data_IF_751172464759
#
_entry.id   IF_751172464759
#
_cell.length_a   1.000
_cell.length_b   1.000
_cell.length_c   1.000
_cell.angle_alpha   90.00
_cell.angle_beta   90.00
_cell.angle_gamma   90.00
#
_symmetry.space_group_name_H-M   'P 1'
#
loop_
_entity.id
_entity.type
_entity.pdbx_description
1 polymer ?
#
# COMPACT_ATOMS: atom_id res chain seq x y z
N UNK A 1 -0.43 -55.00 -26.87
CA UNK A 1 -1.10 -53.81 -26.54
C UNK A 1 -0.87 -52.62 -27.76
N UNK A 2 -1.74 -52.17 -28.50
CA UNK A 2 -1.10 -50.88 -29.25
C UNK A 2 -0.32 -49.54 -28.75
N UNK A 3 0.33 -48.86 -28.85
CA UNK A 3 1.28 -48.15 -28.48
C UNK A 3 0.14 -46.95 -27.52
N UNK A 4 0.35 -46.94 -26.55
CA UNK A 4 -0.51 -45.88 -25.75
C UNK A 4 0.29 -44.81 -26.03
N UNK A 5 -0.79 -43.92 -26.54
CA UNK A 5 -0.50 -42.10 -27.11
C UNK A 5 0.01 -41.23 -26.44
N UNK A 6 1.14 -40.62 -26.63
CA UNK A 6 1.83 -40.07 -25.34
C UNK A 6 0.76 -38.83 -24.89
N UNK A 7 0.56 -38.94 -23.74
CA UNK A 7 0.11 -38.20 -23.02
C UNK A 7 0.69 -36.45 -23.59
N UNK A 8 -0.69 -35.30 -23.66
CA UNK A 8 0.04 -33.81 -23.82
C UNK A 8 0.96 -33.39 -22.50
N UNK A 9 1.21 -32.17 -23.30
CA UNK A 9 2.28 -31.42 -22.59
C UNK A 9 1.36 -31.04 -21.46
N UNK A 10 1.79 -31.67 -19.65
CA UNK A 10 0.86 -30.91 -18.55
C UNK A 10 1.65 -28.90 -18.79
N UNK A 11 0.33 -28.44 -18.17
CA UNK A 11 0.61 -26.81 -18.12
C UNK A 11 0.84 -26.59 -16.60
N UNK A 12 1.98 -26.06 -16.47
CA UNK A 12 2.53 -25.67 -15.28
C UNK A 12 1.76 -24.28 -14.66
N UNK A 13 3.00 -23.30 -14.94
CA UNK A 13 2.81 -21.85 -14.14
C UNK A 13 2.44 -21.22 -16.01
N UNK A 14 1.69 -20.05 -15.91
CA UNK A 14 0.98 -19.25 -16.89
C UNK A 14 1.15 -18.39 -16.52
N UNK A 15 1.87 -17.42 -17.35
CA UNK A 15 2.04 -16.00 -17.01
C UNK A 15 1.22 -15.53 -18.17
N UNK A 16 1.29 -14.05 -18.64
CA UNK A 16 0.74 -13.16 -19.51
C UNK A 16 1.75 -13.27 -20.70
N UNK A 17 3.42 -13.40 -20.07
CA UNK A 17 4.07 -13.93 -21.11
C UNK A 17 4.94 -15.02 -21.50
N UNK A 18 4.41 -16.02 -21.04
CA UNK A 18 5.05 -17.16 -20.33
C UNK A 18 4.23 -18.48 -20.57
N UNK A 19 4.80 -19.36 -20.79
CA UNK A 19 3.57 -20.77 -20.31
C UNK A 19 4.67 -21.45 -20.20
N UNK A 20 4.96 -22.35 -18.68
CA UNK A 20 5.56 -23.89 -18.57
C UNK A 20 5.08 -24.79 -18.78
N UNK A 21 5.73 -25.75 -19.54
CA UNK A 21 5.11 -27.06 -19.91
C UNK A 21 6.27 -27.49 -19.89
N UNK A 22 5.54 -29.10 -19.10
CA UNK A 22 5.73 -30.18 -18.47
C UNK A 22 5.64 -31.50 -19.67
N UNK A 23 6.67 -32.86 -19.50
CA UNK A 23 5.98 -33.76 -19.71
C UNK A 23 6.60 -35.48 -19.34
N UNK A 24 6.40 -36.25 -19.71
CA UNK A 24 7.26 -37.32 -19.13
C UNK A 24 7.21 -37.71 -17.44
N UNK A 25 6.18 -37.20 -16.83
CA UNK A 25 6.23 -36.69 -15.10
C UNK A 25 6.36 -38.08 -14.32
N UNK A 26 5.84 -39.12 -15.09
CA UNK A 26 5.69 -40.52 -14.44
C UNK A 26 6.86 -41.72 -14.72
N UNK A 27 7.51 -41.41 -15.65
CA UNK A 27 8.71 -42.33 -16.19
C UNK A 27 10.16 -41.97 -15.54
N UNK A 28 10.58 -41.88 -14.32
CA UNK A 28 11.36 -41.72 -13.83
C UNK A 28 12.37 -42.76 -14.09
N UNK A 29 12.50 -42.95 -15.48
CA UNK A 29 13.08 -43.99 -16.40
C UNK A 29 14.78 -43.78 -16.41
N UNK A 30 15.73 -44.17 -15.25
CA UNK A 30 16.66 -43.80 -15.49
C UNK A 30 17.59 -43.59 -16.88
N UNK A 31 17.88 -42.52 -17.11
CA UNK A 31 18.39 -42.15 -18.44
C UNK A 31 19.59 -43.10 -18.35
N UNK A 32 20.22 -44.53 -18.81
CA UNK A 32 21.17 -44.99 -18.90
C UNK A 32 21.85 -45.05 -20.00
N UNK A 33 23.07 -45.27 -20.77
CA UNK A 33 23.41 -45.40 -21.88
C UNK A 33 23.47 -43.86 -22.70
N UNK A 34 24.40 -44.60 -24.09
CA UNK A 34 24.50 -42.97 -24.87
C UNK A 34 22.95 -42.61 -25.62
N UNK A 35 22.97 -41.13 -25.54
CA UNK A 35 22.34 -40.70 -25.89
C UNK A 35 21.05 -40.88 -27.46
N UNK A 36 21.64 -41.50 -28.04
CA UNK A 36 21.16 -42.35 -29.61
C UNK A 36 20.13 -43.37 -29.08
N UNK A 37 19.96 -43.61 -27.93
CA UNK A 37 19.14 -44.84 -27.41
C UNK A 37 17.78 -44.20 -26.34
N UNK A 38 17.84 -43.08 -26.37
CA UNK A 38 17.04 -41.89 -26.15
C UNK A 38 15.56 -41.24 -26.68
N UNK A 39 14.86 -41.30 -26.07
CA UNK A 39 13.55 -40.75 -26.63
C UNK A 39 13.87 -39.06 -26.93
N UNK A 40 13.47 -38.84 -28.13
CA UNK A 40 13.52 -37.22 -27.82
C UNK A 40 12.47 -36.57 -28.24
N UNK A 41 12.40 -35.17 -27.26
CA UNK A 41 11.13 -34.98 -27.55
C UNK A 41 11.09 -33.31 -28.60
N UNK A 42 9.64 -32.91 -28.93
CA UNK A 42 9.61 -31.87 -29.58
C UNK A 42 8.29 -31.42 -29.06
N UNK A 43 8.27 -29.80 -29.27
CA UNK A 43 7.21 -29.40 -28.74
C UNK A 43 6.84 -28.14 -30.02
N UNK A 44 5.42 -28.23 -30.34
CA UNK A 44 4.91 -28.07 -31.97
C UNK A 44 4.07 -26.96 -31.44
N UNK A 45 3.99 -25.79 -31.61
CA UNK A 45 2.87 -24.54 -31.37
C UNK A 45 2.18 -24.77 -32.88
N UNK A 46 0.96 -24.46 -32.55
CA UNK A 46 -0.40 -24.34 -33.78
C UNK A 46 -0.30 -22.52 -33.95
N UNK A 47 0.01 -22.40 -35.39
CA UNK A 47 -0.03 -21.05 -36.17
C UNK A 47 -1.70 -21.26 -36.27
N UNK A 48 -2.27 -20.05 -35.19
CA UNK A 48 -3.79 -20.16 -35.82
C UNK A 48 -3.78 -19.58 -37.19
N UNK A 49 -2.60 -18.50 -38.13
CA UNK A 49 -3.64 -18.23 -39.33
C UNK A 49 -3.07 -19.17 -40.37
N UNK A 50 -2.08 -19.52 -40.32
CA UNK A 50 -1.32 -20.66 -41.29
C UNK A 50 -2.18 -22.39 -41.04
N UNK A 51 -2.83 -22.36 -39.84
CA UNK A 51 -3.06 -23.75 -39.45
C UNK A 51 -1.82 -24.52 -39.54
N UNK A 52 -0.51 -24.22 -39.12
CA UNK A 52 0.55 -24.85 -39.95
C UNK A 52 1.05 -25.67 -38.16
N UNK A 53 2.08 -26.42 -37.53
CA UNK A 53 2.81 -26.14 -36.56
C UNK A 53 4.46 -25.97 -36.89
N UNK A 54 4.54 -25.08 -35.67
CA UNK A 54 5.74 -24.61 -36.08
C UNK A 54 6.58 -25.28 -34.58
N UNK A 55 8.13 -26.28 -34.82
CA UNK A 55 8.80 -26.60 -33.73
C UNK A 55 9.55 -25.42 -32.70
N UNK A 56 8.84 -25.41 -31.60
CA UNK A 56 9.53 -24.32 -30.86
C UNK A 56 10.55 -25.20 -29.68
N UNK A 57 10.73 -26.14 -29.63
CA UNK A 57 10.88 -26.85 -28.76
C UNK A 57 11.49 -28.23 -29.42
N UNK A 58 12.67 -29.09 -29.59
CA UNK A 58 13.62 -30.18 -29.75
C UNK A 58 14.69 -30.29 -28.93
N UNK A 59 14.65 -31.68 -28.40
CA UNK A 59 15.83 -32.03 -27.43
C UNK A 59 15.21 -33.29 -26.29
N UNK A 60 15.78 -33.43 -25.14
CA UNK A 60 15.78 -34.31 -24.33
C UNK A 60 15.56 -33.85 -23.02
N UNK A 61 15.00 -32.55 -22.95
CA UNK A 61 14.56 -32.14 -21.42
C UNK A 61 13.09 -32.30 -21.60
N UNK A 62 12.78 -32.34 -20.39
CA UNK A 62 10.87 -33.07 -19.51
C UNK A 62 10.43 -31.62 -19.46
N UNK A 63 11.20 -30.57 -19.93
CA UNK A 63 10.24 -29.02 -19.30
C UNK A 63 10.74 -28.19 -20.27
N UNK A 64 10.20 -26.91 -20.78
CA UNK A 64 10.13 -26.14 -22.00
C UNK A 64 9.73 -24.84 -21.26
N UNK A 65 9.91 -23.70 -21.02
CA UNK A 65 9.33 -22.46 -20.72
C UNK A 65 9.37 -21.67 -22.20
N UNK A 66 7.74 -21.74 -23.12
CA UNK A 66 7.74 -20.84 -23.54
C UNK A 66 7.75 -19.46 -23.68
N UNK A 67 8.53 -18.58 -24.03
CA UNK A 67 8.56 -17.23 -23.63
C UNK A 67 8.66 -16.33 -24.71
N UNK A 68 7.90 -15.12 -24.93
CA UNK A 68 7.71 -13.70 -25.54
C UNK A 68 6.19 -13.92 -26.29
N UNK A 69 5.35 -14.40 -25.61
CA UNK A 69 4.05 -14.43 -25.89
C UNK A 69 2.93 -13.26 -26.07
N UNK A 70 1.78 -12.95 -26.07
CA UNK A 70 0.92 -12.09 -26.18
C UNK A 70 0.31 -12.27 -24.96
N UNK A 71 -0.03 -11.11 -24.83
CA UNK A 71 -1.30 -11.31 -23.39
C UNK A 71 -2.62 -11.72 -24.11
N UNK A 72 -3.48 -12.49 -23.63
CA UNK A 72 -4.80 -12.69 -23.60
C UNK A 72 -5.25 -13.23 -24.97
N UNK A 73 -3.82 -14.15 -25.27
CA UNK A 73 -3.79 -15.04 -27.05
C UNK A 73 -4.00 -16.18 -26.52
N UNK A 74 -4.85 -17.17 -27.27
CA UNK A 74 -5.10 -18.16 -26.99
C UNK A 74 -3.51 -19.04 -28.06
N UNK A 75 -2.73 -20.08 -26.91
CA UNK A 75 -2.21 -20.84 -27.58
C UNK A 75 -2.44 -22.59 -27.37
N UNK A 76 -1.86 -22.91 -28.94
CA UNK A 76 -2.08 -24.31 -28.43
C UNK A 76 -0.71 -25.29 -28.82
N UNK A 77 -0.61 -25.88 -28.42
CA UNK A 77 0.40 -26.78 -27.96
C UNK A 77 0.62 -28.38 -28.36
N UNK A 78 1.38 -29.03 -29.08
CA UNK A 78 1.83 -30.80 -28.84
C UNK A 78 2.61 -31.06 -28.57
N UNK A 79 3.08 -32.29 -27.93
CA UNK A 79 3.91 -32.86 -27.72
C UNK A 79 4.31 -34.01 -29.12
N UNK A 80 5.56 -33.90 -29.47
CA UNK A 80 6.11 -35.20 -30.40
C UNK A 80 6.86 -36.00 -29.76
N UNK A 81 6.85 -37.15 -29.64
CA UNK A 81 8.09 -37.90 -28.99
C UNK A 81 8.49 -39.17 -30.37
N UNK A 82 10.04 -39.27 -30.06
CA UNK A 82 10.50 -39.40 -31.15
C UNK A 82 11.60 -40.76 -30.77
N UNK A 83 10.91 -41.91 -31.00
CA UNK A 83 11.60 -43.05 -30.32
C UNK A 83 13.34 -43.55 -30.92
N UNK A 84 14.35 -44.00 -30.71
CA UNK A 84 15.16 -44.55 -30.76
C UNK A 84 15.72 -45.11 -32.56
N UNK A 85 14.11 -45.97 -32.61
CA UNK A 85 14.36 -46.81 -33.81
C UNK A 85 13.49 -45.30 -35.19
N UNK A 86 13.46 -44.40 -34.53
CA UNK A 86 13.12 -42.89 -35.69
C UNK A 86 11.37 -43.17 -35.81
N UNK A 87 10.75 -43.91 -35.45
CA UNK A 87 9.18 -43.82 -35.09
C UNK A 87 8.88 -42.76 -34.22
N UNK A 88 7.93 -42.10 -34.77
CA UNK A 88 7.26 -40.92 -34.50
C UNK A 88 6.09 -40.72 -34.12
N UNK A 89 5.77 -40.47 -32.43
CA UNK A 89 4.30 -40.35 -31.78
C UNK A 89 3.63 -39.05 -32.30
N UNK A 90 2.20 -38.66 -31.70
CA UNK A 90 1.99 -37.19 -31.32
C UNK A 90 1.10 -36.97 -30.54
N UNK A 91 0.95 -36.38 -29.23
CA UNK A 91 0.27 -36.27 -28.49
C UNK A 91 -1.33 -36.03 -29.10
N UNK A 92 -2.37 -35.34 -28.14
CA UNK A 92 -3.57 -34.70 -28.45
C UNK A 92 -3.13 -32.84 -28.06
N UNK A 93 -3.83 -32.08 -28.85
CA UNK A 93 -3.26 -31.08 -28.05
C UNK A 93 -3.72 -29.99 -26.91
N UNK A 94 -3.06 -29.50 -26.23
CA UNK A 94 -3.32 -28.99 -24.97
C UNK A 94 -3.18 -27.29 -25.38
N UNK A 95 -4.30 -26.40 -24.93
CA UNK A 95 -5.11 -25.40 -24.97
C UNK A 95 -4.71 -24.40 -23.77
N UNK A 96 -4.05 -23.35 -23.84
CA UNK A 96 -3.67 -22.61 -23.30
C UNK A 96 -3.75 -20.78 -23.31
N UNK A 97 -4.71 -20.50 -22.72
CA UNK A 97 -4.60 -18.97 -22.92
C UNK A 97 -3.56 -18.13 -21.55
N UNK A 98 -2.91 -17.10 -22.16
CA UNK A 98 -1.78 -16.53 -21.49
C UNK A 98 -2.96 -15.39 -20.52
N UNK A 99 -2.83 -15.04 -19.16
CA UNK A 99 -3.63 -13.77 -18.53
C UNK A 99 -3.41 -12.90 -18.92
N UNK A 100 -4.67 -11.70 -18.56
CA UNK A 100 -4.58 -10.81 -18.58
C UNK A 100 -3.36 -10.01 -17.71
N UNK A 101 -2.62 -9.07 -18.55
CA UNK A 101 -1.95 -7.87 -17.90
C UNK A 101 -2.27 -6.88 -17.22
N UNK A 102 -2.44 -6.17 -16.23
CA UNK A 102 -2.11 -5.05 -15.70
C UNK A 102 -0.74 -4.76 -15.46
N UNK A 103 -0.05 -4.45 -16.22
CA UNK A 103 1.24 -4.11 -16.01
C UNK A 103 1.64 -3.04 -16.05
N UNK A 104 2.23 -2.65 -14.38
CA UNK A 104 2.49 -1.30 -13.56
C UNK A 104 4.24 -1.42 -13.75
N UNK A 105 5.26 -1.03 -14.43
CA UNK A 105 6.70 -1.34 -13.90
C UNK A 105 7.40 -2.59 -13.66
N UNK A 106 6.96 -3.67 -14.11
CA UNK A 106 7.76 -4.68 -14.12
C UNK A 106 7.57 -6.06 -13.02
N UNK A 107 6.91 -5.35 -12.21
CA UNK A 107 6.20 -6.77 -11.24
C UNK A 107 4.84 -6.61 -10.88
N UNK A 108 4.24 -8.07 -10.71
CA UNK A 108 3.20 -8.46 -10.59
C UNK A 108 2.46 -7.52 -9.59
N UNK A 109 0.75 -6.88 -9.73
CA UNK A 109 0.40 -5.84 -8.83
C UNK A 109 0.00 -6.62 -7.73
N UNK A 110 0.94 -6.42 -6.05
CA UNK A 110 1.00 -6.57 -5.10
C UNK A 110 0.29 -6.05 -4.37
N UNK A 111 0.08 -6.34 -2.84
CA UNK A 111 -0.84 -5.77 -2.31
C UNK A 111 0.49 -4.43 -1.60
N UNK A 112 1.68 -4.24 -1.95
CA UNK A 112 2.67 -3.39 -1.53
C UNK A 112 2.49 -2.54 -2.66
N UNK A 113 2.15 -2.69 -3.97
CA UNK A 113 1.57 -1.44 -4.59
C UNK A 113 0.31 -0.74 -4.53
N UNK A 114 -0.80 -1.26 -4.09
CA UNK A 114 -1.54 -0.68 -2.98
C UNK A 114 -1.20 0.06 -2.28
N UNK A 115 -0.22 -0.18 -1.16
CA UNK A 115 -0.08 0.31 -0.12
C UNK A 115 1.37 1.86 -1.02
N UNK A 116 1.54 1.56 -1.76
CA UNK A 116 2.59 2.80 -2.78
C UNK A 116 1.38 3.54 -3.09
N UNK A 117 0.39 3.19 -3.95
CA UNK A 117 -0.79 4.01 -4.45
C UNK A 117 -1.10 4.86 -3.20
N UNK A 118 -1.45 4.15 -2.24
CA UNK A 118 -2.37 5.36 -1.02
C UNK A 118 -1.08 5.78 -0.38
N UNK A 119 0.00 5.54 -0.64
CA UNK A 119 1.40 6.11 -0.02
C UNK A 119 1.45 7.65 -1.10
N UNK A 120 1.32 7.27 -2.34
CA UNK A 120 1.52 8.57 -2.78
C UNK A 120 0.62 9.34 -3.49
N UNK A 121 -0.56 9.23 -3.09
CA UNK A 121 -2.11 9.41 -2.75
C UNK A 121 -2.40 9.38 -4.43
N UNK A 122 -2.02 8.57 -5.34
CA UNK A 122 -2.17 8.04 -6.81
C UNK A 122 -3.49 7.58 -6.81
N UNK A 123 -4.61 8.03 -7.08
CA UNK A 123 -5.92 8.00 -7.77
C UNK A 123 -6.00 7.01 -8.25
N UNK A 124 -5.61 7.43 -9.68
CA UNK A 124 -5.37 6.87 -10.92
C UNK A 124 -5.10 5.57 -10.38
N UNK A 125 -3.99 5.13 -10.21
CA UNK A 125 -3.48 3.63 -9.72
C UNK A 125 -4.20 3.28 -8.80
N UNK A 126 -4.68 3.95 -7.93
CA UNK A 126 -5.38 2.71 -6.71
C UNK A 126 -7.02 2.22 -7.38
N UNK A 127 -7.96 2.83 -8.43
CA UNK A 127 -8.73 2.71 -9.08
C UNK A 127 -8.11 1.61 -10.01
N UNK A 128 -6.94 1.72 -10.82
CA UNK A 128 -6.83 0.60 -11.38
C UNK A 128 -6.43 -1.13 -10.89
N UNK A 129 -5.83 -0.59 -9.62
CA UNK A 129 -5.18 -1.66 -9.13
C UNK A 129 -6.59 -2.50 -8.37
N UNK A 130 -7.51 -1.57 -7.57
CA UNK A 130 -8.75 -2.06 -7.14
C UNK A 130 -9.82 -2.59 -8.36
N UNK A 131 -9.98 -2.20 -9.55
CA UNK A 131 -10.83 -3.02 -10.64
C UNK A 131 -10.18 -3.96 -11.27
N UNK A 132 -8.99 -4.29 -10.89
CA UNK A 132 -8.20 -5.37 -11.29
C UNK A 132 -8.50 -6.83 -10.97
N UNK A 133 -9.51 -6.80 -9.45
CA UNK A 133 -9.60 -7.50 -8.50
C UNK A 133 -9.18 -9.09 -7.80
N UNK A 134 -7.57 -8.71 -8.41
CA UNK A 134 -6.38 -10.04 -8.10
C UNK A 134 -5.73 -9.70 -6.45
N UNK A 135 -6.22 -7.88 -6.10
CA UNK A 135 -5.09 -7.58 -4.92
C UNK A 135 -6.36 -8.11 -3.92
N UNK A 136 -5.32 -8.53 -2.71
CA UNK A 136 -5.73 -8.70 -1.45
C UNK A 136 -5.71 -7.68 -0.77
N UNK A 137 -6.56 -6.67 -0.42
CA UNK A 137 -7.22 -5.32 0.11
C UNK A 137 -6.40 -5.69 1.90
N UNK A 138 -6.73 -6.53 2.37
CA UNK A 138 -6.58 -6.23 3.91
C UNK A 138 -5.29 -7.33 4.65
N UNK A 139 -3.81 -6.93 3.29
CA UNK A 139 -2.71 -6.93 3.59
C UNK A 139 -2.28 -6.27 4.76
N UNK A 140 -1.63 -6.37 6.07
CA UNK A 140 -0.92 -5.17 6.69
C UNK A 140 0.00 -5.41 5.85
N UNK A 141 1.07 -4.01 6.27
CA UNK A 141 2.88 -3.79 5.91
C UNK A 141 3.48 -4.01 6.82
N UNK A 142 4.73 -3.92 6.60
CA UNK A 142 5.71 -4.37 7.29
C UNK A 142 5.27 -3.75 8.79
N UNK A 143 4.66 -2.64 9.19
CA UNK A 143 4.74 -2.33 10.02
C UNK A 143 2.68 -2.46 10.76
N UNK A 144 2.45 -3.32 10.20
CA UNK A 144 1.15 -4.01 10.81
C UNK A 144 -0.41 -3.48 10.37
N UNK A 145 -0.17 -2.27 9.39
CA UNK A 145 -0.85 -1.34 9.13
C UNK A 145 -1.54 -1.88 7.26
N UNK A 146 -2.83 -1.88 7.15
CA UNK A 146 -3.67 -2.36 5.59
C UNK A 146 -3.54 -0.23 5.07
N UNK A 147 -3.62 -0.93 3.86
CA UNK A 147 -4.12 -0.12 3.10
C UNK A 147 -4.92 1.25 2.93
N UNK A 148 -5.85 0.42 3.60
CA UNK A 148 -7.17 1.47 4.34
C UNK A 148 -6.46 1.94 5.72
N UNK A 149 -6.22 1.69 6.18
CA UNK A 149 -5.42 2.23 7.62
C UNK A 149 -4.77 3.36 7.60
N UNK A 150 -3.50 3.17 5.89
CA UNK A 150 -2.72 4.41 5.85
C UNK A 150 -3.15 5.02 5.61
N UNK A 151 -4.29 4.68 4.66
CA UNK A 151 -5.51 6.25 3.75
C UNK A 151 -6.07 6.95 5.06
N UNK A 152 -6.28 6.10 5.93
CA UNK A 152 -7.47 7.02 7.08
C UNK A 152 -6.26 7.48 8.10
N UNK A 153 -5.10 7.26 8.24
CA UNK A 153 -4.18 7.61 9.32
C UNK A 153 -3.60 9.37 8.13
N UNK A 154 -3.56 8.84 6.75
CA UNK A 154 -2.95 9.79 6.19
C UNK A 154 -4.15 11.16 6.07
N UNK A 155 -5.47 11.08 5.56
CA UNK A 155 -6.34 11.84 6.08
C UNK A 155 -6.74 12.30 6.84
N UNK A 156 -6.38 11.90 8.21
CA UNK A 156 -6.22 12.58 9.72
C UNK A 156 -4.92 13.51 9.60
N UNK A 157 -3.86 13.36 9.21
CA UNK A 157 -2.55 13.94 9.42
C UNK A 157 -2.76 15.13 8.60
N UNK A 158 -2.82 15.07 7.17
CA UNK A 158 -3.56 15.87 6.31
C UNK A 158 -4.43 17.20 6.77
N UNK A 159 -5.26 17.04 7.46
CA UNK A 159 -6.00 17.73 8.21
C UNK A 159 -5.68 18.82 9.34
N UNK A 160 -4.73 17.87 10.66
CA UNK A 160 -3.95 18.52 11.33
C UNK A 160 -3.13 19.29 10.97
N UNK A 161 -2.31 19.08 9.73
CA UNK A 161 -1.03 19.65 9.06
C UNK A 161 -1.73 20.73 8.50
N UNK A 162 -2.14 20.85 8.27
CA UNK A 162 -3.04 21.88 7.19
C UNK A 162 -3.86 23.20 7.91
N UNK A 163 -3.96 22.88 9.20
CA UNK A 163 -4.73 23.25 10.68
C UNK A 163 -3.41 23.96 11.71
N UNK A 164 -2.24 23.30 11.43
CA UNK A 164 -1.09 23.99 11.74
C UNK A 164 -0.06 24.70 11.12
N UNK A 165 -0.75 24.55 9.85
CA UNK A 165 0.00 25.57 8.72
C UNK A 165 -0.52 26.83 8.44
N UNK A 166 -1.99 26.82 8.98
CA UNK A 166 -3.15 28.11 8.77
C UNK A 166 -3.77 28.41 7.23
N UNK A 167 -3.47 27.06 6.78
CA UNK A 167 -3.96 27.27 5.41
C UNK A 167 -5.54 27.04 5.41
N UNK A 168 -6.27 27.81 5.80
CA UNK A 168 -7.94 27.81 5.73
C UNK A 168 -8.43 27.23 4.64
N UNK A 169 -8.12 27.40 3.15
CA UNK A 169 -8.70 26.91 2.31
C UNK A 169 -8.39 25.37 2.27
N UNK A 170 -7.72 24.51 2.05
CA UNK A 170 -6.95 23.52 2.02
C UNK A 170 -7.88 22.90 3.26
N UNK A 171 -8.27 23.56 4.68
CA UNK A 171 -8.76 23.03 5.72
C UNK A 171 -10.16 22.92 5.48
N UNK A 172 -10.92 23.60 4.77
CA UNK A 172 -12.36 24.35 4.09
C UNK A 172 -12.20 23.18 3.30
N UNK A 173 -11.14 22.72 1.83
CA UNK A 173 -11.56 21.75 1.04
C UNK A 173 -11.43 20.63 2.04
N UNK A 174 -10.76 20.06 2.91
CA UNK A 174 -10.49 18.65 3.18
C UNK A 174 -12.15 18.22 4.17
N UNK A 175 -12.29 19.58 5.12
CA UNK A 175 -14.21 19.16 5.23
C UNK A 175 -14.82 19.21 4.79
N UNK A 176 -14.89 19.59 3.53
CA UNK A 176 -16.14 19.28 2.38
C UNK A 176 -16.20 18.02 1.82
N UNK A 177 -14.90 17.02 1.97
CA UNK A 177 -14.39 15.94 1.39
C UNK A 177 -14.58 14.65 2.34
N UNK A 178 -15.25 15.30 3.78
CA UNK A 178 -15.57 14.03 4.76
C UNK A 178 -14.40 14.19 5.51
N UNK A 179 -13.37 14.77 5.91
CA UNK A 179 -12.39 14.58 6.97
C UNK A 179 -13.19 15.15 8.28
N UNK A 180 -12.86 14.37 9.10
CA UNK A 180 -13.70 14.76 10.63
C UNK A 180 -12.54 15.36 11.56
N UNK A 181 -13.31 16.29 12.36
CA UNK A 181 -12.55 16.70 13.41
C UNK A 181 -12.22 15.88 14.93
N UNK A 182 -13.35 14.94 14.77
CA UNK A 182 -13.06 14.03 15.85
C UNK A 182 -11.78 12.90 15.74
N UNK A 183 -11.04 13.09 14.75
CA UNK A 183 -10.01 12.41 14.36
C UNK A 183 -8.80 12.88 14.94
N UNK A 184 -7.89 11.21 15.73
CA UNK A 184 -7.14 11.90 16.68
C UNK A 184 -5.53 11.50 15.71
N UNK A 185 -4.51 11.87 16.41
CA UNK A 185 -2.91 11.55 16.51
C UNK A 185 -2.93 10.54 16.82
N UNK A 186 -1.68 10.27 16.85
CA UNK A 186 -0.70 9.15 18.10
C UNK A 186 -0.85 9.42 19.73
N UNK A 187 -0.65 10.40 19.74
CA UNK A 187 -0.77 11.56 20.91
C UNK A 187 -2.08 11.58 21.48
N UNK A 188 -2.90 11.16 20.67
CA UNK A 188 -4.46 11.58 21.01
C UNK A 188 -5.15 13.05 20.79
N UNK A 189 -4.17 13.66 20.18
CA UNK A 189 -4.41 15.37 19.60
C UNK A 189 -5.05 14.84 18.72
N UNK A 190 -6.19 16.23 18.60
CA UNK A 190 -7.14 16.38 17.25
C UNK A 190 -6.82 17.70 16.83
N UNK A 191 -7.02 17.89 15.44
CA UNK A 191 -6.59 19.19 14.58
C UNK A 191 -7.15 20.74 15.46
N UNK A 192 -7.90 20.60 16.25
CA UNK A 192 -7.87 22.13 17.05
C UNK A 192 -6.73 21.83 17.93
N UNK A 193 -6.10 20.93 18.51
CA UNK A 193 -4.76 21.07 18.96
C UNK A 193 -4.10 21.41 18.25
N UNK A 194 -3.84 20.99 16.99
CA UNK A 194 -2.85 21.98 16.27
C UNK A 194 -3.05 22.80 15.49
N UNK A 195 -4.16 23.53 16.25
CA UNK A 195 -4.43 24.62 15.46
C UNK A 195 -3.99 25.69 16.26
N UNK A 196 -4.13 25.14 17.89
CA UNK A 196 -3.76 25.91 18.51
C UNK A 196 -2.18 25.94 18.79
N UNK A 197 -1.51 25.06 18.46
CA UNK A 197 0.11 25.22 18.22
C UNK A 197 0.68 26.19 17.40
N UNK A 198 -0.24 26.21 16.44
CA UNK A 198 -0.19 26.82 14.53
C UNK A 198 -0.27 28.78 15.10
N UNK A 199 -0.86 28.91 15.88
CA UNK A 199 -1.55 29.60 16.33
C UNK A 199 -2.55 30.83 16.00
N UNK A 200 -3.03 30.03 14.88
CA UNK A 200 -3.88 31.05 13.54
C UNK A 200 -5.49 30.99 13.95
N UNK A 201 -5.76 31.83 14.48
CA UNK A 201 -6.93 32.61 14.51
C UNK A 201 -7.97 32.27 13.82
N UNK A 202 -7.84 32.64 12.36
CA UNK A 202 -8.77 32.40 11.14
C UNK A 202 -9.28 30.98 10.63
N UNK A 203 -8.06 29.44 11.29
CA UNK A 203 -8.70 28.41 11.07
C UNK A 203 -9.50 28.16 11.89
N UNK A 204 -9.09 28.57 13.88
CA UNK A 204 -9.59 28.03 14.55
C UNK A 204 -11.23 28.85 14.28
N UNK A 205 -11.77 30.31 14.15
CA UNK A 205 -12.73 30.51 14.32
C UNK A 205 -13.53 30.02 13.13
N UNK A 206 -13.42 29.63 12.02
CA UNK A 206 -13.92 28.82 11.28
C UNK A 206 -14.05 26.98 11.43
N UNK A 207 -13.15 26.79 12.36
CA UNK A 207 -13.28 25.34 12.95
C UNK A 207 -14.43 25.03 13.73
N UNK A 208 -14.61 26.62 14.67
CA UNK A 208 -15.90 26.64 16.06
C UNK A 208 -16.67 26.73 15.39
N UNK A 209 -16.70 27.50 14.16
CA UNK A 209 -18.08 27.69 13.55
C UNK A 209 -18.80 26.28 12.83
N UNK A 210 -17.52 25.77 12.26
CA UNK A 210 -18.10 24.46 11.73
C UNK A 210 -18.61 23.25 13.02
N UNK A 211 -18.91 23.31 14.29
CA UNK A 211 -18.44 23.02 14.98
C UNK A 211 -18.43 21.84 15.61
N UNK A 212 -16.64 22.16 15.39
CA UNK A 212 -15.75 21.61 16.15
C UNK A 212 -15.35 21.71 17.29
N UNK A 213 -15.55 20.32 18.33
CA UNK A 213 -15.69 20.58 20.13
C UNK A 213 -14.51 21.01 20.66
N UNK A 214 -14.29 22.17 21.55
CA UNK A 214 -13.61 22.75 21.94
C UNK A 214 -12.87 22.69 23.21
N UNK A 215 -13.34 21.36 23.76
CA UNK A 215 -12.59 21.00 25.21
C UNK A 215 -12.76 19.33 24.91
N UNK A 216 -11.74 19.24 23.83
CA UNK A 216 -11.20 17.89 23.78
C UNK A 216 -9.28 17.87 24.88
N UNK A 217 -9.46 16.43 25.00
CA UNK A 217 -8.23 16.27 25.89
C UNK A 217 -7.74 15.37 25.11
N UNK A 218 -6.48 15.17 24.82
CA UNK A 218 -4.97 14.64 24.47
C UNK A 218 -5.07 13.50 25.03
N UNK A 219 -4.54 12.37 24.56
CA UNK A 219 -4.65 10.71 25.40
C UNK A 219 -3.07 11.08 26.13
N UNK A 220 -2.04 11.84 25.74
CA UNK A 220 -0.46 12.18 26.31
C UNK A 220 -0.62 12.46 27.74
N UNK A 221 -1.14 13.68 27.50
CA UNK A 221 -0.68 14.32 28.74
C UNK A 221 -2.23 15.38 29.36
N UNK A 222 -3.32 14.87 28.45
CA UNK A 222 -4.64 15.04 28.87
C UNK A 222 -4.89 16.92 28.75
N UNK A 223 -4.38 17.32 27.70
CA UNK A 223 -4.18 18.83 27.73
C UNK A 223 -5.12 19.06 26.54
N UNK A 224 -5.81 19.87 27.04
CA UNK A 224 -6.85 21.04 26.16
C UNK A 224 -6.57 21.69 25.06
N UNK A 225 -7.44 22.02 23.84
CA UNK A 225 -6.48 22.81 22.98
C UNK A 225 -5.90 24.58 23.87
N UNK A 226 -6.86 24.83 24.91
CA UNK A 226 -6.44 25.91 25.20
C UNK A 226 -5.19 26.08 26.47
N UNK A 227 -4.63 24.61 26.99
CA UNK A 227 -3.75 24.63 27.34
C UNK A 227 -2.44 24.40 26.08
N UNK A 228 -2.61 24.16 25.37
CA UNK A 228 -1.37 24.14 24.30
C UNK A 228 -1.36 25.43 23.90
N UNK A 229 -2.18 26.59 24.01
CA UNK A 229 -2.55 28.05 23.59
C UNK A 229 -1.08 28.33 24.60
N UNK A 230 -1.41 28.31 25.59
CA UNK A 230 -0.40 28.48 27.05
C UNK A 230 0.88 27.83 26.79
N UNK A 231 1.22 26.99 26.76
CA UNK A 231 2.39 26.31 26.67
C UNK A 231 2.91 26.37 25.20
N UNK A 232 2.91 26.36 23.84
CA UNK A 232 2.72 26.45 22.70
C UNK A 232 3.25 27.70 21.93
N UNK A 233 1.94 28.21 21.56
CA UNK A 233 2.01 29.61 20.51
C UNK A 233 2.21 30.95 21.82
N UNK A 234 1.10 31.00 22.80
CA UNK A 234 1.42 32.20 23.74
C UNK A 234 0.31 33.34 23.14
N UNK A 235 -0.60 32.54 21.90
CA UNK A 235 -1.35 34.04 21.29
C UNK A 235 -2.31 33.73 22.22
N UNK A 236 -2.58 35.15 22.52
CA UNK A 236 -3.58 35.55 23.24
C UNK A 236 -4.78 35.62 22.70
N UNK A 237 -4.84 36.20 21.17
CA UNK A 237 -5.98 35.74 20.79
C UNK A 237 -6.88 34.81 20.49
N UNK A 238 -5.99 33.62 19.89
CA UNK A 238 -6.25 32.05 20.14
C UNK A 238 -7.19 31.41 21.67
N UNK A 239 -6.43 32.15 22.53
CA UNK A 239 -7.16 32.03 23.74
C UNK A 239 -7.91 32.92 23.72
N UNK A 240 -8.42 33.78 23.56
CA UNK A 240 -10.10 34.57 23.43
C UNK A 240 -11.04 33.85 22.68
N UNK A 241 -10.91 33.68 21.75
CA UNK A 241 -11.68 32.89 20.58
C UNK A 241 -12.06 31.51 21.18
N UNK A 242 -11.08 30.45 21.92
CA UNK A 242 -11.48 29.26 22.54
C UNK A 242 -12.27 29.50 23.81
N UNK A 243 -11.84 30.84 24.55
CA UNK A 243 -13.10 30.85 26.05
C UNK A 243 -14.08 31.79 25.19
N UNK A 244 -14.44 32.58 24.69
CA UNK A 244 -15.43 32.90 23.70
C UNK A 244 -16.36 31.52 23.25
N UNK A 245 -15.66 30.62 22.69
CA UNK A 245 -16.23 29.30 22.16
C UNK A 245 -16.73 28.36 23.09
N UNK A 246 -16.82 29.24 24.52
CA UNK A 246 -17.19 27.95 25.69
C UNK A 246 -15.62 27.25 25.92
N UNK A 247 -14.71 27.38 25.76
CA UNK A 247 -12.93 26.53 26.60
C UNK A 247 -13.41 26.65 28.14
N UNK A 248 -13.56 25.49 28.62
CA UNK A 248 -13.39 25.41 29.64
C UNK A 248 -12.40 25.62 30.67
N UNK A 249 -11.91 26.50 30.99
CA UNK A 249 -10.85 27.13 32.13
C UNK A 249 -10.42 26.35 33.37
N UNK A 250 -11.12 25.64 33.78
CA UNK A 250 -11.19 24.64 35.03
C UNK A 250 -10.69 23.23 34.72
N UNK A 251 -10.81 22.88 33.30
CA UNK A 251 -10.04 21.29 33.29
C UNK A 251 -8.83 21.17 33.96
N UNK A 252 -8.50 19.91 34.48
CA UNK A 252 -7.33 19.35 35.20
C UNK A 252 -6.56 18.98 34.26
N UNK A 253 -5.29 18.32 33.59
CA UNK A 253 -4.43 17.68 32.90
C UNK A 253 -3.97 16.37 33.62
N UNK A 254 -3.26 15.63 33.13
CA UNK A 254 -2.96 14.44 34.04
C UNK A 254 -2.06 14.99 35.43
N UNK A 255 -1.38 15.82 35.53
CA UNK A 255 -0.43 16.23 36.89
C UNK A 255 -1.87 17.40 37.55
N UNK A 256 -2.87 17.44 38.04
CA UNK A 256 -3.78 18.01 38.07
C UNK A 256 -3.88 19.63 37.92
N UNK A 257 -2.78 20.14 36.66
CA UNK A 257 -2.84 21.68 36.42
C UNK A 257 -3.93 22.24 35.64
N UNK A 258 -4.35 23.02 35.96
CA UNK A 258 -5.24 24.00 35.30
C UNK A 258 -4.86 25.09 33.77
N UNK A 259 -5.10 24.88 32.98
CA UNK A 259 -4.51 25.87 31.91
C UNK A 259 -3.84 27.16 32.47
N UNK A 260 -4.89 27.99 33.60
CA UNK A 260 -4.33 28.89 34.03
C UNK A 260 -2.85 28.86 34.99
N UNK A 261 -2.84 27.35 35.81
CA UNK A 261 -1.78 26.92 36.24
C UNK A 261 -0.73 27.25 35.56
N UNK A 262 -0.78 25.89 34.05
CA UNK A 262 0.66 25.81 33.29
C UNK A 262 1.19 27.37 32.62
N UNK A 263 0.04 28.41 32.75
CA UNK A 263 1.20 29.84 31.96
C UNK A 263 1.95 30.14 32.77
N UNK A 264 1.26 29.82 34.41
CA UNK A 264 2.01 30.35 35.50
C UNK A 264 3.08 29.93 35.55
N UNK A 265 3.25 27.98 35.50
CA UNK A 265 4.49 26.87 35.36
C UNK A 265 5.09 27.93 34.57
N UNK A 266 5.17 27.56 33.49
CA UNK A 266 5.42 28.35 32.23
C UNK A 266 6.56 29.57 32.43
N UNK A 267 5.69 30.37 33.13
CA UNK A 267 6.53 31.66 33.21
C UNK A 267 7.84 31.66 34.53
N UNK A 268 7.43 30.60 35.46
CA UNK A 268 8.70 30.05 36.31
C UNK A 268 9.41 29.67 35.48
N UNK A 269 9.39 28.45 34.75
CA UNK A 269 10.63 27.85 33.89
C UNK A 269 11.34 28.61 33.21
N UNK A 270 10.43 29.83 32.03
CA UNK A 270 11.59 30.58 31.55
C UNK A 270 12.20 31.46 32.30
N UNK A 271 11.66 32.01 33.42
CA UNK A 271 12.36 32.79 34.53
C UNK A 271 13.45 32.29 34.96
N UNK A 272 13.39 30.55 35.72
CA UNK A 272 14.59 29.63 36.17
C UNK A 272 15.86 29.92 34.78
N UNK A 273 15.28 29.71 33.59
CA UNK A 273 16.63 29.30 32.26
C UNK A 273 17.02 30.86 31.96
N UNK A 274 16.20 31.92 32.69
CA UNK A 274 16.89 33.40 31.93
C UNK A 274 17.44 34.22 33.06
N UNK A 275 17.35 33.12 34.14
CA UNK A 275 18.50 33.45 35.24
C UNK A 275 20.16 33.27 34.95
N UNK A 276 20.96 34.81 35.09
CA UNK A 276 22.27 34.56 34.34
C UNK A 276 23.03 33.69 35.27
N UNK A 277 24.00 32.48 34.65
CA UNK A 277 24.58 31.79 35.57
C UNK A 277 25.52 32.70 35.95
N UNK A 278 25.45 32.93 37.53
CA UNK A 278 26.55 33.76 38.20
C UNK A 278 28.07 33.65 37.74
N UNK A 279 28.35 33.88 37.11
CA UNK A 279 29.80 34.10 36.89
C UNK A 279 30.49 34.32 38.63
N UNK A 280 30.96 33.27 38.94
CA UNK A 280 31.64 33.33 40.23
C UNK A 280 32.99 34.35 39.89
N UNK A 281 33.26 35.47 39.76
CA UNK A 281 33.93 36.20 39.56
C UNK A 281 35.55 35.71 40.72
N UNK A 282 36.62 35.02 40.29
CA UNK A 282 37.49 34.86 41.10
C UNK A 282 38.60 35.55 41.10
#
# INVERSE_FOLDING_TARGET
TPPSKPHPPVVGKVTHHSIELYWDLEKKAKRQGPQEQWFRFSIEEEDPKMHSYGVIYAGYATKHVVEGLEPRTLYRFRLKVTSPSGECEYSPLVSVSTTSSIWLGGEPVSSEHLHRAVNVNDEDLLVRILQGGHVEVDVPNKFGFTALMVAAQKGYTSLMLACYAGHLDVVKYLRRHGASWQARDLGGCTALHWAADGGHCSVIEWMIKDGCEVDVVDTGSGWTPLMRVSAVSGNQRVASLLIDAGANVNVKDRNGKTPLMSVISLLEERKKKQRPKKSCVC
#
